data_IF_118082835673
#
_entry.id   IF_118082835673
#
_cell.length_a   1.000
_cell.length_b   1.000
_cell.length_c   1.000
_cell.angle_alpha   90.00
_cell.angle_beta   90.00
_cell.angle_gamma   90.00
#
_symmetry.space_group_name_H-M   'P 1'
#
loop_
_entity.id
_entity.type
_entity.pdbx_description
1 polymer ?
#
# COMPACT_ATOMS: atom_id res chain seq x y z
N UNK A 1 -17.06 -18.87 15.02
CA UNK A 1 -18.74 -18.80 14.57
C UNK A 1 -18.50 -20.23 13.74
N UNK A 2 -19.36 -20.90 14.26
CA UNK A 2 -20.04 -22.02 13.51
C UNK A 2 -20.88 -21.26 12.31
N UNK A 3 -20.80 -22.51 10.95
CA UNK A 3 -21.51 -22.22 9.84
C UNK A 3 -22.43 -22.42 9.95
N UNK A 4 -23.66 -21.46 9.98
CA UNK A 4 -25.09 -21.48 10.12
C UNK A 4 -25.45 -20.87 11.38
N UNK A 5 -24.75 -20.19 12.18
CA UNK A 5 -25.84 -19.11 13.16
C UNK A 5 -25.86 -17.64 12.68
N UNK A 6 -26.80 -17.29 13.50
CA UNK A 6 -27.47 -15.61 12.81
C UNK A 6 -26.53 -14.98 14.20
N UNK A 7 -25.61 -14.19 13.44
CA UNK A 7 -24.78 -12.82 14.63
C UNK A 7 -25.63 -11.95 14.51
N UNK A 8 -26.19 -11.66 15.89
CA UNK A 8 -26.55 -9.75 15.96
C UNK A 8 -25.41 -8.95 16.46
N UNK A 9 -25.38 -8.02 15.62
CA UNK A 9 -24.08 -7.55 16.07
C UNK A 9 -24.49 -6.50 17.65
N UNK A 10 -23.22 -6.39 18.21
CA UNK A 10 -23.63 -5.43 19.42
C UNK A 10 -23.18 -3.89 19.47
N UNK A 11 -23.26 -3.13 20.43
CA UNK A 11 -23.21 -1.59 20.64
C UNK A 11 -21.46 -1.63 20.22
N UNK A 12 -20.57 -3.03 21.21
CA UNK A 12 -19.20 -3.53 21.13
C UNK A 12 -18.72 -3.36 19.54
N UNK A 13 -19.86 -3.81 18.79
CA UNK A 13 -19.06 -4.46 17.43
C UNK A 13 -18.54 -3.69 16.52
N UNK A 14 -17.53 -3.18 15.92
CA UNK A 14 -17.20 -3.25 14.38
C UNK A 14 -17.37 -3.80 13.25
N UNK A 15 -18.41 -3.22 13.14
CA UNK A 15 -19.28 -3.78 12.23
C UNK A 15 -19.09 -3.18 10.73
N UNK A 16 -18.35 -4.12 9.56
CA UNK A 16 -17.97 -3.01 8.34
C UNK A 16 -19.27 -3.32 7.51
N UNK A 17 -19.97 -2.78 7.05
CA UNK A 17 -20.88 -2.53 6.21
C UNK A 17 -20.63 -2.33 4.94
N UNK A 18 -20.23 -3.10 3.76
CA UNK A 18 -20.00 -2.74 2.28
C UNK A 18 -21.31 -1.85 1.73
N UNK A 19 -20.98 -0.21 1.45
CA UNK A 19 -21.21 0.87 1.20
C UNK A 19 -21.40 1.09 -0.20
N UNK A 20 -22.30 0.14 -0.64
CA UNK A 20 -23.07 0.28 -2.28
C UNK A 20 -22.46 1.32 -3.15
N UNK A 21 -21.26 0.50 -3.66
CA UNK A 21 -20.83 0.14 -5.14
C UNK A 21 -19.92 -1.31 -5.83
N UNK A 22 -21.00 -2.00 -5.72
CA UNK A 22 -20.27 -3.41 -6.72
C UNK A 22 -19.24 -3.73 -5.52
N UNK A 23 -19.46 -3.78 -4.27
CA UNK A 23 -18.14 -3.75 -3.15
C UNK A 23 -18.09 -5.42 -3.23
N UNK A 24 -18.30 -6.30 -3.95
CA UNK A 24 -18.37 -7.35 -4.30
C UNK A 24 -16.60 -8.03 -3.93
N UNK A 25 -15.79 -7.41 -4.78
CA UNK A 25 -14.56 -7.51 -4.68
C UNK A 25 -13.93 -6.97 -3.73
N UNK A 26 -14.38 -5.87 -2.60
CA UNK A 26 -13.56 -5.05 -1.67
C UNK A 26 -13.93 -6.61 -0.70
N UNK A 27 -15.30 -6.75 -0.80
CA UNK A 27 -15.51 -8.09 0.47
C UNK A 27 -14.80 -9.51 0.18
N UNK A 28 -14.41 -9.91 -0.90
CA UNK A 28 -13.58 -10.73 -0.98
C UNK A 28 -12.61 -10.72 -0.42
N UNK A 29 -11.91 -9.30 -1.30
CA UNK A 29 -9.93 -9.17 -0.82
C UNK A 29 -9.92 -8.99 0.61
N UNK A 30 -11.17 -8.65 1.41
CA UNK A 30 -11.48 -8.49 3.46
C UNK A 30 -11.36 -10.10 3.78
N UNK A 31 -12.47 -11.03 3.09
CA UNK A 31 -12.08 -12.16 3.49
C UNK A 31 -10.93 -12.84 3.16
N UNK A 32 -10.29 -12.70 2.08
CA UNK A 32 -8.78 -13.29 1.61
C UNK A 32 -7.78 -12.70 2.75
N UNK A 33 -7.76 -11.48 3.14
CA UNK A 33 -6.71 -11.29 4.17
C UNK A 33 -7.42 -11.41 5.31
N UNK A 34 -8.38 -11.18 5.91
CA UNK A 34 -8.63 -11.93 7.35
C UNK A 34 -8.45 -13.37 7.64
N UNK A 35 -8.31 -14.19 6.81
CA UNK A 35 -7.71 -15.84 6.91
C UNK A 35 -6.43 -15.47 7.29
N UNK A 36 -5.57 -14.93 6.71
CA UNK A 36 -3.79 -14.67 6.52
C UNK A 36 -3.37 -13.80 8.07
N UNK A 37 -4.29 -12.50 7.93
CA UNK A 37 -3.99 -11.57 8.84
C UNK A 37 -4.80 -11.82 10.28
N UNK A 38 -4.22 -11.86 11.71
CA UNK A 38 -4.92 -11.56 13.05
C UNK A 38 -5.70 -10.66 12.93
N UNK A 39 -7.03 -10.53 13.25
CA UNK A 39 -8.31 -9.82 13.57
C UNK A 39 -8.06 -8.65 14.49
N UNK A 40 -6.91 -8.86 15.72
CA UNK A 40 -6.31 -7.85 16.24
C UNK A 40 -5.33 -7.11 15.69
N UNK A 41 -4.64 -7.02 14.28
CA UNK A 41 -4.64 -5.86 13.49
C UNK A 41 -5.66 -5.26 12.47
N UNK A 42 -6.64 -5.59 12.29
CA UNK A 42 -7.53 -4.90 11.66
C UNK A 42 -8.05 -4.05 12.69
N UNK A 43 -8.64 -4.08 14.05
CA UNK A 43 -8.96 -3.54 15.22
C UNK A 43 -7.88 -2.32 15.46
N UNK A 44 -6.53 -2.44 15.25
CA UNK A 44 -5.58 -1.89 15.51
C UNK A 44 -5.78 -0.73 14.50
N UNK A 45 -5.52 -1.12 12.88
CA UNK A 45 -6.00 -0.50 12.12
C UNK A 45 -7.09 0.85 11.96
N UNK A 46 -8.24 0.09 12.30
CA UNK A 46 -9.53 0.97 12.65
C UNK A 46 -9.44 1.59 13.53
N UNK A 47 -8.34 1.99 14.81
CA UNK A 47 -7.69 2.69 15.77
C UNK A 47 -7.08 3.75 14.99
N UNK A 48 -6.32 3.07 14.11
CA UNK A 48 -5.29 4.23 13.65
C UNK A 48 -6.04 5.13 12.60
N UNK A 49 -7.30 4.39 11.63
CA UNK A 49 -7.62 5.21 10.60
C UNK A 49 -8.71 6.50 11.60
N UNK A 50 -9.33 5.96 12.49
CA UNK A 50 -10.09 7.09 13.51
C UNK A 50 -9.22 8.08 14.34
N UNK A 51 -8.35 7.42 14.13
CA UNK A 51 -6.84 8.31 14.95
C UNK A 51 -6.49 9.94 13.52
N UNK A 52 -6.63 9.15 12.33
CA UNK A 52 -6.43 10.01 11.23
C UNK A 52 -7.47 10.75 11.21
N UNK A 53 -8.62 10.45 10.49
CA UNK A 53 -9.87 11.19 10.34
C UNK A 53 -10.36 11.88 11.68
N UNK A 54 -9.51 12.01 13.02
CA UNK A 54 -9.92 12.98 14.00
C UNK A 54 -8.89 14.08 13.83
N UNK A 55 -7.38 13.45 13.26
CA UNK A 55 -6.14 14.70 13.18
C UNK A 55 -6.43 15.52 12.13
N UNK A 56 -6.85 15.01 10.70
CA UNK A 56 -6.64 16.01 9.45
C UNK A 56 -8.04 16.33 9.12
N UNK A 57 -9.28 15.79 9.62
CA UNK A 57 -10.36 16.30 9.32
C UNK A 57 -11.14 15.87 7.84
N UNK A 58 -10.66 14.85 7.52
CA UNK A 58 -10.81 14.14 6.44
C UNK A 58 -11.80 12.91 6.83
N UNK A 59 -13.12 12.17 5.87
CA UNK A 59 -13.36 11.09 5.84
C UNK A 59 -13.07 10.30 5.02
N UNK A 60 -12.14 9.19 5.57
CA UNK A 60 -11.47 8.13 5.14
C UNK A 60 -12.74 6.83 5.16
N UNK A 61 -12.85 6.42 3.73
CA UNK A 61 -14.29 5.11 3.70
C UNK A 61 -13.84 3.79 3.81
N UNK A 62 -14.13 2.74 3.94
CA UNK A 62 -14.00 1.37 4.12
C UNK A 62 -12.50 0.90 3.60
N UNK A 63 -12.32 1.14 2.04
CA UNK A 63 -11.42 0.65 1.18
C UNK A 63 -10.09 1.23 1.80
N UNK A 64 -10.01 1.94 2.86
CA UNK A 64 -8.40 2.16 3.04
C UNK A 64 -8.22 1.34 4.28
N UNK A 65 -9.33 0.92 5.29
CA UNK A 65 -8.69 -0.37 5.68
C UNK A 65 -8.32 -1.53 5.54
N UNK A 66 -8.04 -2.16 4.54
CA UNK A 66 -8.01 -3.39 3.80
C UNK A 66 -5.76 -2.99 3.04
N UNK A 67 -5.80 -1.97 2.81
CA UNK A 67 -4.13 -1.80 2.30
C UNK A 67 -3.82 -1.45 3.60
N UNK A 68 -3.87 -0.32 4.58
CA UNK A 68 -3.14 0.08 5.49
C UNK A 68 -2.91 -1.27 6.26
N UNK A 69 -4.25 -2.15 6.74
CA UNK A 69 -3.75 -3.35 7.91
C UNK A 69 -2.82 -4.32 6.96
N UNK A 70 -2.46 -4.44 5.92
CA UNK A 70 -1.96 -5.47 5.02
C UNK A 70 -0.55 -4.64 5.20
N UNK A 71 -0.22 -3.25 5.08
CA UNK A 71 1.00 -2.93 5.28
C UNK A 71 1.50 -2.62 6.65
N UNK A 72 0.46 -2.76 7.56
CA UNK A 72 0.97 -2.68 9.22
C UNK A 72 1.40 -4.07 9.74
N UNK A 73 0.97 -5.08 8.93
CA UNK A 73 0.97 -5.82 9.23
C UNK A 73 2.42 -6.88 8.70
N UNK A 74 2.48 -6.55 7.59
CA UNK A 74 3.86 -6.41 7.07
C UNK A 74 5.06 -5.70 7.35
N UNK A 75 4.88 -4.67 7.57
CA UNK A 75 5.66 -4.07 8.72
C UNK A 75 6.28 -4.91 9.82
N UNK A 76 5.55 -4.68 10.38
CA UNK A 76 5.79 -5.81 11.68
C UNK A 76 6.71 -6.76 11.34
N UNK A 77 5.73 -8.02 10.81
CA UNK A 77 6.69 -8.85 10.27
C UNK A 77 8.21 -8.78 9.76
N UNK A 78 8.05 -8.05 8.92
CA UNK A 78 9.83 -7.34 8.17
C UNK A 78 10.50 -6.97 9.65
N UNK A 79 10.38 -5.96 10.24
CA UNK A 79 11.05 -5.66 10.99
C UNK A 79 11.45 -7.09 12.17
N UNK A 80 10.41 -7.48 12.48
CA UNK A 80 10.45 -9.10 13.58
C UNK A 80 11.95 -10.28 12.86
N UNK A 81 11.58 -9.86 11.17
CA UNK A 81 12.27 -10.78 10.00
C UNK A 81 14.44 -10.05 10.76
N UNK A 82 14.24 -8.74 10.93
CA UNK A 82 15.24 -8.14 10.72
C UNK A 82 15.75 -7.03 9.89
N UNK A 83 14.58 -6.79 9.06
CA UNK A 83 14.69 -6.11 8.27
C UNK A 83 14.23 -4.85 8.03
N UNK A 84 15.00 -3.63 7.66
CA UNK A 84 14.72 -2.28 7.85
C UNK A 84 14.68 -1.50 6.29
N UNK A 85 13.29 -0.56 6.22
CA UNK A 85 13.43 -0.67 5.05
C UNK A 85 13.38 1.53 5.22
N UNK A 86 14.02 2.12 4.13
CA UNK A 86 14.51 3.34 3.96
C UNK A 86 13.05 3.86 3.24
N UNK A 87 12.44 4.83 3.38
CA UNK A 87 11.51 5.68 2.55
C UNK A 87 12.11 7.11 1.88
N UNK A 88 12.79 6.78 0.58
CA UNK A 88 13.28 7.83 -0.02
C UNK A 88 12.68 9.42 -0.26
N UNK A 89 10.95 9.19 0.64
CA UNK A 89 9.82 10.20 0.05
C UNK A 89 9.94 10.91 1.29
N UNK A 90 10.45 10.35 2.40
CA UNK A 90 10.23 10.79 3.98
C UNK A 90 10.66 12.40 3.90
N UNK A 91 11.69 13.01 3.39
CA UNK A 91 11.96 13.90 3.42
C UNK A 91 10.84 15.04 3.16
N UNK A 92 10.35 14.88 1.76
CA UNK A 92 9.65 15.64 1.22
C UNK A 92 8.03 15.37 1.62
N UNK A 93 7.59 13.99 2.45
CA UNK A 93 6.25 13.66 3.09
C UNK A 93 6.46 14.84 4.27
N UNK A 94 7.61 14.89 4.95
CA UNK A 94 7.74 15.65 6.20
C UNK A 94 7.27 16.81 5.67
N UNK A 95 7.74 17.75 4.73
CA UNK A 95 7.43 18.76 4.33
C UNK A 95 6.38 19.36 4.15
N UNK A 96 5.85 19.12 2.82
CA UNK A 96 4.71 18.74 2.19
C UNK A 96 3.18 18.16 2.99
N UNK A 97 3.62 17.10 3.65
CA UNK A 97 2.42 16.75 4.19
C UNK A 97 2.75 16.42 5.78
N UNK A 98 2.57 17.48 5.79
CA UNK A 98 3.49 17.65 7.86
C UNK A 98 2.26 16.92 8.59
N UNK A 99 0.80 17.25 8.25
CA UNK A 99 -0.13 16.41 9.02
C UNK A 99 -0.32 15.18 9.10
N UNK A 100 -0.25 14.53 8.18
CA UNK A 100 -0.11 13.12 7.50
C UNK A 100 0.96 12.65 7.95
N UNK A 101 1.98 12.91 7.76
CA UNK A 101 3.68 12.63 8.64
C UNK A 101 3.49 12.69 10.00
N UNK A 102 2.40 13.60 11.10
CA UNK A 102 2.58 13.70 12.14
C UNK A 102 1.06 12.31 12.50
N UNK A 103 0.45 11.69 11.87
CA UNK A 103 -0.42 10.72 12.30
C UNK A 103 0.31 9.64 11.73
N UNK A 104 0.86 9.13 10.93
CA UNK A 104 2.03 8.11 10.68
C UNK A 104 2.90 8.34 11.99
N UNK A 105 3.51 9.30 12.55
CA UNK A 105 4.24 8.87 13.82
C UNK A 105 3.01 8.44 15.11
N UNK A 106 2.13 8.99 15.32
CA UNK A 106 1.23 8.83 16.22
C UNK A 106 0.83 6.96 16.44
N UNK A 107 0.35 6.61 14.55
CA UNK A 107 0.37 5.52 14.45
C UNK A 107 1.52 4.53 14.98
N UNK A 108 2.92 4.93 14.19
CA UNK A 108 3.44 4.26 14.84
C UNK A 108 3.40 3.81 16.04
N UNK A 109 3.36 4.67 16.83
CA UNK A 109 3.78 4.41 18.54
C UNK A 109 2.60 3.75 18.78
N UNK A 110 1.49 3.70 18.38
CA UNK A 110 0.55 2.34 18.41
C UNK A 110 0.58 1.02 17.98
N UNK A 111 1.18 1.26 16.82
CA UNK A 111 2.10 -0.46 16.62
C UNK A 111 3.06 -0.82 17.41
N UNK A 112 3.57 0.06 17.46
CA UNK A 112 4.93 0.27 18.63
C UNK A 112 4.41 -0.88 19.79
N UNK A 113 3.57 -0.25 20.58
CA UNK A 113 3.09 -0.53 21.41
C UNK A 113 2.24 -2.02 21.69
N UNK A 114 1.77 -2.03 20.60
CA UNK A 114 0.91 -3.29 20.38
C UNK A 114 1.66 -4.43 19.71
N UNK A 115 2.95 -4.16 19.40
CA UNK A 115 3.70 -5.70 18.62
C UNK A 115 4.88 -5.64 18.96
N UNK A 116 5.44 -5.06 20.03
CA UNK A 116 6.62 -4.93 20.71
C UNK A 116 7.89 -5.07 19.52
N UNK A 117 7.73 -3.91 18.57
CA UNK A 117 9.00 -3.53 17.86
C UNK A 117 8.91 -2.04 17.69
N UNK A 118 10.18 -1.65 17.53
CA UNK A 118 10.46 -0.60 16.82
C UNK A 118 10.98 -0.13 15.26
N UNK A 119 10.29 0.84 15.64
CA UNK A 119 10.11 1.42 14.10
C UNK A 119 11.04 2.74 13.70
N UNK A 120 11.73 2.88 12.36
CA UNK A 120 11.98 3.83 11.65
C UNK A 120 11.13 5.25 11.44
N UNK A 121 11.61 6.26 11.40
CA UNK A 121 10.28 7.30 10.71
C UNK A 121 9.83 7.04 9.51
N UNK A 122 10.56 6.41 8.59
CA UNK A 122 10.25 5.81 7.11
C UNK A 122 8.90 4.94 7.04
N UNK A 123 8.67 4.57 8.25
CA UNK A 123 7.22 4.35 8.04
C UNK A 123 6.07 4.70 8.72
N UNK A 124 6.40 5.48 9.16
CA UNK A 124 5.19 7.39 9.60
C UNK A 124 5.37 7.40 8.17
N UNK A 125 6.43 7.51 7.29
CA UNK A 125 6.02 8.16 6.02
C UNK A 125 5.35 7.22 4.80
N UNK A 126 5.47 5.71 5.13
CA UNK A 126 4.50 5.07 4.76
C UNK A 126 3.29 4.86 4.91
N UNK A 127 2.85 5.31 5.89
CA UNK A 127 1.49 5.28 6.50
C UNK A 127 1.08 6.62 6.52
N UNK A 128 1.83 7.59 6.05
CA UNK A 128 1.30 9.10 5.74
C UNK A 128 0.69 8.77 4.03
N UNK A 129 1.60 8.15 3.55
CA UNK A 129 1.21 7.82 2.42
C UNK A 129 -0.06 7.03 1.62
N UNK A 130 -0.29 6.41 2.21
CA UNK A 130 -1.27 5.54 2.38
C UNK A 130 -3.05 6.88 3.21
N UNK A 131 -2.70 7.46 3.55
CA UNK A 131 -3.43 8.57 3.92
C UNK A 131 -4.27 9.72 2.78
N UNK A 132 -2.31 9.75 2.39
CA UNK A 132 -2.75 10.81 1.46
C UNK A 132 -3.60 9.92 0.07
N UNK A 133 -3.47 9.26 -0.20
CA UNK A 133 -3.57 8.15 -1.54
C UNK A 133 -5.28 8.62 -1.43
N UNK A 134 -5.80 8.01 -0.08
CA UNK A 134 -7.13 8.07 -0.16
C UNK A 134 -8.21 9.46 -0.35
N UNK A 135 -7.17 10.49 0.63
CA UNK A 135 -7.36 12.06 0.52
C UNK A 135 -7.87 12.63 -1.13
N UNK A 136 -6.66 12.30 -2.07
CA UNK A 136 -6.53 12.36 -3.44
C UNK A 136 -7.30 11.72 -4.48
N UNK A 137 -7.76 10.50 -4.14
CA UNK A 137 -8.96 9.94 -5.14
C UNK A 137 -10.36 10.67 -5.05
N UNK A 138 -10.73 11.78 -3.87
CA UNK A 138 -12.03 12.36 -4.08
C UNK A 138 -11.52 13.71 -4.46
N UNK A 139 -10.48 14.26 -5.53
CA UNK A 139 -10.54 15.44 -6.30
C UNK A 139 -10.04 15.25 -7.37
N UNK A 140 -10.77 16.15 -8.52
CA UNK A 140 -11.25 15.95 -10.09
C UNK A 140 -9.93 16.56 -11.09
N UNK A 141 -8.78 16.63 -10.22
CA UNK A 141 -7.61 16.75 -11.11
C UNK A 141 -6.55 15.91 -11.69
N UNK A 142 -6.97 14.98 -11.04
CA UNK A 142 -6.16 13.58 -10.74
C UNK A 142 -6.59 12.81 -12.29
N UNK A 143 -7.74 13.22 -13.63
CA UNK A 143 -8.18 12.48 -14.39
C UNK A 143 -6.66 11.76 -15.96
N UNK A 144 -5.71 12.83 -15.80
CA UNK A 144 -4.92 12.61 -16.68
C UNK A 144 -3.37 11.67 -16.60
N UNK A 145 -3.29 11.75 -15.11
CA UNK A 145 -2.31 11.11 -14.41
C UNK A 145 -2.56 9.63 -14.22
N UNK A 146 -3.88 9.49 -13.57
CA UNK A 146 -4.86 8.53 -13.65
C UNK A 146 -4.83 7.18 -14.75
N UNK A 147 -5.22 7.76 -16.25
CA UNK A 147 -5.21 7.55 -17.37
C UNK A 147 -3.74 6.93 -17.76
N UNK A 148 -2.44 7.60 -17.71
CA UNK A 148 -1.38 6.66 -18.10
C UNK A 148 -0.63 5.68 -17.04
N UNK A 149 -1.26 5.82 -15.68
CA UNK A 149 -1.09 5.02 -14.84
C UNK A 149 -1.74 3.81 -15.63
N UNK A 150 -3.14 3.70 -15.41
CA UNK A 150 -3.68 2.69 -16.05
C UNK A 150 -3.53 2.07 -17.11
N UNK A 151 -2.55 2.41 -18.24
CA UNK A 151 -1.78 2.10 -19.46
C UNK A 151 -0.77 1.62 -19.11
N UNK A 152 -0.06 2.16 -18.16
CA UNK A 152 1.05 1.33 -17.62
C UNK A 152 0.86 0.28 -16.85
N UNK A 153 -0.34 0.50 -16.46
CA UNK A 153 -0.41 -1.43 -15.47
C UNK A 153 -0.91 -2.20 -16.24
N UNK A 154 -1.61 -1.96 -17.49
CA UNK A 154 -2.36 -2.60 -18.20
C UNK A 154 -0.71 -3.66 -18.98
N UNK A 155 0.49 -2.50 -19.55
CA UNK A 155 1.18 -3.01 -20.29
C UNK A 155 2.20 -3.93 -18.91
N UNK A 156 2.15 -3.83 -17.93
CA UNK A 156 2.89 -4.31 -16.27
C UNK A 156 2.49 -5.73 -16.79
N UNK A 157 0.52 -5.86 -16.61
CA UNK A 157 0.20 -7.12 -16.61
C UNK A 157 0.60 -7.92 -17.60
N UNK A 158 0.30 -7.37 -18.92
CA UNK A 158 0.98 -8.11 -20.34
C UNK A 158 1.97 -9.07 -19.97
N UNK A 159 3.35 -8.09 -19.30
CA UNK A 159 4.68 -8.59 -19.76
C UNK A 159 4.23 -9.76 -18.38
N UNK A 160 4.07 -9.61 -17.11
CA UNK A 160 3.71 -10.74 -16.56
C UNK A 160 3.12 -11.99 -16.96
N UNK A 161 1.93 -11.71 -17.70
CA UNK A 161 1.21 -12.38 -17.88
C UNK A 161 2.11 -13.39 -19.35
N UNK A 162 2.56 -12.90 -20.06
CA UNK A 162 3.60 -13.28 -21.11
C UNK A 162 4.80 -14.67 -20.45
N UNK A 163 4.98 -13.63 -19.41
CA UNK A 163 6.29 -15.20 -18.46
C UNK A 163 5.70 -16.10 -17.57
N UNK A 164 4.57 -15.95 -17.22
CA UNK A 164 3.89 -16.53 -16.14
C UNK A 164 2.77 -17.53 -16.21
N UNK A 165 2.13 -17.08 -17.27
CA UNK A 165 1.36 -17.81 -18.47
C UNK A 165 -0.07 -17.48 -18.03
N UNK A 166 -0.24 -16.51 -17.34
CA UNK A 166 -1.79 -15.94 -17.03
C UNK A 166 -1.85 -14.43 -16.64
N UNK A 167 -2.78 -14.20 -17.21
CA UNK A 167 -3.00 -12.18 -16.66
C UNK A 167 -3.52 -12.54 -15.15
N UNK A 168 -2.58 -11.70 -14.56
CA UNK A 168 -2.89 -11.72 -12.91
C UNK A 168 -4.73 -11.07 -13.03
N UNK A 169 -5.41 -11.00 -12.40
CA UNK A 169 -6.55 -11.17 -12.46
C UNK A 169 -6.82 -9.29 -11.53
N UNK A 170 -7.35 -8.82 -11.78
CA UNK A 170 -8.03 -7.54 -11.20
C UNK A 170 -8.48 -7.48 -9.58
N UNK A 171 -9.00 -8.78 -9.20
CA UNK A 171 -9.55 -8.86 -8.12
C UNK A 171 -7.58 -9.44 -7.32
N UNK A 172 -6.55 -9.60 -7.81
CA UNK A 172 -5.71 -9.98 -6.64
C UNK A 172 -5.21 -9.23 -6.14
N UNK A 173 -4.64 -9.40 -4.74
CA UNK A 173 -4.36 -8.85 -3.79
C UNK A 173 -2.79 -8.16 -4.32
N UNK A 174 -2.25 -9.02 -4.99
CA UNK A 174 -0.64 -8.93 -4.98
C UNK A 174 -0.46 -7.90 -6.40
N UNK A 175 -1.93 -7.78 -6.93
CA UNK A 175 -2.47 -6.89 -8.63
C UNK A 175 -2.49 -5.51 -8.04
N UNK A 176 -3.53 -5.43 -7.10
CA UNK A 176 -3.76 -4.07 -6.21
C UNK A 176 -2.18 -3.78 -5.57
N UNK A 177 -1.55 -4.59 -4.97
CA UNK A 177 -0.20 -3.52 -4.73
C UNK A 177 0.55 -3.26 -5.43
N UNK A 178 0.79 -4.27 -6.43
CA UNK A 178 1.60 -3.24 -7.59
C UNK A 178 0.85 -2.37 -8.21
N UNK A 179 -0.03 -2.18 -8.06
CA UNK A 179 -1.06 -1.31 -8.94
C UNK A 179 -0.92 0.14 -8.28
N UNK A 180 -0.97 0.18 -7.08
CA UNK A 180 -0.75 1.04 -6.26
C UNK A 180 0.85 1.64 -5.96
N UNK A 181 1.56 0.97 -5.79
CA UNK A 181 3.08 1.20 -5.72
C UNK A 181 3.41 1.72 -7.38
N UNK A 182 3.39 1.10 -8.35
CA UNK A 182 3.25 1.78 -9.59
C UNK A 182 2.62 3.40 -9.80
N UNK A 183 1.76 3.29 -9.59
CA UNK A 183 0.82 4.59 -9.70
C UNK A 183 1.57 6.08 -8.23
N UNK A 184 2.24 5.44 -7.74
CA UNK A 184 2.95 6.29 -6.87
C UNK A 184 3.95 6.80 -7.75
N UNK A 185 4.86 5.65 -8.19
CA UNK A 185 6.11 5.66 -9.21
C UNK A 185 6.07 6.69 -10.51
N UNK A 186 4.72 6.58 -10.95
CA UNK A 186 4.42 7.38 -12.14
C UNK A 186 4.36 8.73 -11.79
N UNK A 187 3.57 9.29 -11.07
CA UNK A 187 3.24 10.28 -10.10
C UNK A 187 4.54 11.28 -9.23
N UNK A 188 5.56 10.63 -9.27
CA UNK A 188 7.21 10.88 -8.60
C UNK A 188 7.59 11.35 -10.11
N UNK A 189 7.83 10.52 -11.58
CA UNK A 189 8.61 10.70 -12.68
C UNK A 189 7.99 11.79 -13.05
N UNK A 190 6.69 12.05 -13.21
CA UNK A 190 6.20 13.43 -13.75
C UNK A 190 6.47 14.85 -13.34
N UNK A 191 6.80 14.81 -12.04
CA UNK A 191 7.31 16.00 -11.26
C UNK A 191 9.02 16.10 -11.84
N UNK A 192 9.86 15.93 -12.74
CA UNK A 192 10.76 15.52 -13.06
C UNK A 192 11.98 15.79 -12.43
N UNK A 193 12.34 15.61 -10.54
CA UNK A 193 13.37 15.62 -9.82
C UNK A 193 14.02 13.75 -10.56
N UNK A 194 14.76 14.14 -10.97
CA UNK A 194 16.17 12.85 -11.31
C UNK A 194 16.28 12.74 -10.19
N UNK A 195 16.70 11.72 -8.83
CA UNK A 195 17.39 11.03 -8.20
C UNK A 195 18.71 10.67 -8.44
N UNK A 196 19.70 11.64 -8.18
CA UNK A 196 20.91 11.05 -8.04
C UNK A 196 21.30 9.94 -7.74
N UNK A 197 21.90 9.19 -9.07
CA UNK A 197 21.89 7.62 -8.72
C UNK A 197 23.38 7.76 -8.07
N UNK A 198 23.33 7.74 -6.48
CA UNK A 198 24.43 7.76 -5.46
C UNK A 198 24.01 6.09 -5.53
N UNK A 199 24.89 5.18 -5.72
CA UNK A 199 25.18 3.81 -5.14
C UNK A 199 24.69 3.83 -3.57
N UNK A 200 23.62 3.67 -3.19
CA UNK A 200 22.96 3.50 -2.24
C UNK A 200 22.77 1.77 -1.90
N UNK A 201 22.74 1.68 -0.85
CA UNK A 201 21.82 -0.10 -0.18
C UNK A 201 21.14 -0.33 -0.88
N UNK A 202 20.18 0.15 -1.69
CA UNK A 202 18.92 -0.19 -2.34
C UNK A 202 19.21 -0.90 -3.70
N UNK A 203 20.55 -0.50 -4.16
CA UNK A 203 21.33 -1.02 -5.66
C UNK A 203 22.10 -2.06 -5.18
N UNK A 204 22.66 -2.34 -4.35
CA UNK A 204 23.13 -3.41 -3.71
C UNK A 204 21.76 -4.57 -3.58
N UNK A 205 20.58 -4.61 -2.61
CA UNK A 205 19.34 -5.12 -2.63
C UNK A 205 18.47 -5.41 -3.90
N UNK A 206 18.62 -4.58 -4.74
CA UNK A 206 17.97 -5.21 -6.17
C UNK A 206 19.03 -5.92 -6.95
N UNK A 207 20.58 -5.66 -6.86
CA UNK A 207 21.34 -6.66 -7.45
C UNK A 207 21.38 -8.27 -6.90
N UNK A 208 21.31 -8.37 -5.22
CA UNK A 208 20.71 -9.37 -4.88
C UNK A 208 19.34 -10.20 -4.98
N UNK A 209 18.45 -9.38 -5.38
CA UNK A 209 17.03 -9.71 -5.46
C UNK A 209 17.36 -10.27 -7.04
N UNK A 210 17.59 -9.60 -7.71
CA UNK A 210 17.74 -9.87 -9.42
C UNK A 210 18.49 -11.44 -9.40
N UNK A 211 19.75 -10.80 -8.31
CA UNK A 211 20.39 -12.87 -8.71
C UNK A 211 19.60 -13.93 -7.88
N UNK A 212 18.81 -13.88 -7.42
CA UNK A 212 18.08 -14.63 -6.30
C UNK A 212 16.68 -15.20 -7.42
N UNK A 213 16.04 -14.07 -8.14
CA UNK A 213 14.67 -14.12 -8.91
C UNK A 213 14.92 -13.67 -10.10
N UNK A 214 15.72 -14.07 -11.09
CA UNK A 214 16.43 -13.81 -12.07
C UNK A 214 15.13 -13.23 -13.29
N UNK A 215 13.91 -14.36 -13.68
CA UNK A 215 12.83 -14.05 -14.34
C UNK A 215 12.36 -12.53 -13.75
N UNK A 216 11.77 -12.38 -12.82
CA UNK A 216 11.64 -11.23 -11.74
C UNK A 216 12.55 -10.08 -12.43
N UNK A 217 13.91 -10.23 -12.16
CA UNK A 217 14.78 -9.20 -12.81
C UNK A 217 14.68 -8.82 -14.18
N UNK A 218 14.51 -9.67 -15.16
CA UNK A 218 14.00 -9.42 -16.48
C UNK A 218 12.84 -8.42 -16.82
N UNK A 219 12.16 -9.03 -15.61
CA UNK A 219 10.62 -8.65 -15.78
C UNK A 219 10.60 -7.02 -15.63
N UNK A 220 11.57 -6.77 -14.61
CA UNK A 220 11.42 -5.31 -13.61
C UNK A 220 12.10 -4.42 -15.05
N UNK A 221 13.30 -5.07 -15.53
CA UNK A 221 14.05 -4.64 -16.77
C UNK A 221 12.83 -3.67 -17.75
N UNK A 222 11.90 -4.88 -18.29
CA UNK A 222 11.03 -4.67 -19.31
C UNK A 222 10.07 -3.07 -18.99
N UNK A 223 9.64 -3.33 -17.45
CA UNK A 223 8.34 -2.91 -16.88
C UNK A 223 9.15 -1.33 -16.47
N UNK A 224 10.37 -1.05 -16.23
CA UNK A 224 11.30 0.27 -16.24
C UNK A 224 11.51 0.90 -17.97
N UNK A 225 11.30 0.01 -19.26
CA UNK A 225 11.59 0.22 -20.37
C UNK A 225 10.04 0.62 -20.82
N UNK A 226 8.70 0.02 -20.54
CA UNK A 226 7.90 0.57 -20.85
C UNK A 226 7.46 2.05 -19.81
N UNK A 227 8.09 1.97 -18.61
CA UNK A 227 7.58 3.12 -17.81
C UNK A 227 8.64 4.75 -18.64
N UNK A 228 9.66 4.16 -19.06
CA UNK A 228 10.32 5.42 -19.70
C UNK A 228 10.13 6.08 -21.37
N UNK A 229 9.05 4.37 -21.85
CA UNK A 229 8.62 5.15 -23.23
C UNK A 229 9.85 4.44 -24.01
N UNK A 230 10.55 3.55 -23.82
CA UNK A 230 11.59 2.21 -24.56
C UNK A 230 11.21 1.66 -24.85
N UNK A 231 10.47 1.20 -26.10
CA UNK A 231 10.25 -0.09 -26.29
C UNK A 231 11.14 -1.16 -26.48
#
# INVERSE_FOLDING_TARGET
LKRDEEYFPTEDDHVFLPVSRDDSQWVDSFKELAREIPRSYFELTDSIISLAQKSINVEFDGHLLIPLTDHIYFAVQRIKSGLVVSNPMLFDIRRLFPKEFQVGQEALALISSFSDVSFSDDEAGFIAMHLIEHELTETNSSVQSVSEALDILSGVNEILGKDYGEKFSESSLAVSRMATHLYYLLLRTHDGKKVDLVETDDTVLLCQLKKQYPNAGLDVGRIVALIEGRP
#
